data_IF_161762929753
#
_entry.id   IF_161762929753
#
_cell.length_a   1.000
_cell.length_b   1.000
_cell.length_c   1.000
_cell.angle_alpha   90.00
_cell.angle_beta   90.00
_cell.angle_gamma   90.00
#
_symmetry.space_group_name_H-M   'P 1'
#
loop_
_entity.id
_entity.type
_entity.pdbx_description
1 polymer ?
#
# COMPACT_ATOMS: atom_id res chain seq x y z
N UNK A 1 -3.38 -8.12 20.78
CA UNK A 1 -4.93 -7.22 19.94
C UNK A 1 -4.32 -6.58 18.88
N UNK A 2 -3.11 -5.83 19.69
CA UNK A 2 -2.63 -4.25 18.60
C UNK A 2 -2.16 -5.08 17.28
N UNK A 3 -1.79 -6.64 17.31
CA UNK A 3 -1.07 -7.24 16.59
C UNK A 3 -1.91 -7.74 15.18
N UNK A 4 -3.27 -7.65 15.48
CA UNK A 4 -4.22 -7.87 14.94
C UNK A 4 -4.59 -6.85 13.78
N UNK A 5 -4.82 -5.30 14.61
CA UNK A 5 -4.41 -4.08 13.96
C UNK A 5 -3.35 -4.11 13.09
N UNK A 6 -2.38 -4.11 13.12
CA UNK A 6 -1.33 -4.21 12.55
C UNK A 6 -1.16 -5.20 10.89
N UNK A 7 -1.48 -6.51 11.39
CA UNK A 7 -1.86 -6.76 10.25
C UNK A 7 -3.20 -6.60 9.11
N UNK A 8 -4.06 -6.33 9.50
CA UNK A 8 -5.08 -5.62 8.84
C UNK A 8 -4.36 -4.25 7.78
N UNK A 9 -3.42 -3.53 8.38
CA UNK A 9 -3.18 -2.37 7.96
C UNK A 9 -2.23 -2.97 6.72
N UNK A 10 -1.33 -3.80 7.11
CA UNK A 10 -0.45 -4.70 6.23
C UNK A 10 -1.05 -5.02 4.94
N UNK A 11 -2.13 -6.19 5.19
CA UNK A 11 -3.50 -6.21 3.88
C UNK A 11 -3.92 -5.08 3.50
N UNK A 12 -4.49 -4.08 3.77
CA UNK A 12 -4.78 -3.16 3.06
C UNK A 12 -3.92 -2.29 2.25
N UNK A 13 -2.86 -2.28 2.65
CA UNK A 13 -1.21 -1.96 1.76
C UNK A 13 -0.94 -2.70 0.90
N UNK A 14 -1.05 -3.91 1.30
CA UNK A 14 -0.87 -4.92 0.02
C UNK A 14 -1.67 -5.09 -1.23
N UNK A 15 -2.92 -5.03 -0.66
CA UNK A 15 -3.73 -4.64 -1.88
C UNK A 15 -3.73 -3.42 -2.48
N UNK A 16 -3.42 -2.06 -2.24
CA UNK A 16 -3.09 -1.06 -2.68
C UNK A 16 -1.91 -1.32 -3.73
N UNK A 17 -0.67 -2.03 -3.35
CA UNK A 17 0.41 -2.51 -3.69
C UNK A 17 0.15 -3.48 -5.15
N UNK A 18 -0.48 -4.20 -4.83
CA UNK A 18 -1.46 -4.89 -6.46
C UNK A 18 -2.01 -4.15 -7.02
N UNK A 19 -2.76 -3.43 -7.07
CA UNK A 19 -3.75 -2.96 -7.78
C UNK A 19 -2.81 -1.46 -8.26
N UNK A 20 -1.86 -1.15 -7.68
CA UNK A 20 -0.93 -0.04 -8.56
C UNK A 20 0.10 -0.76 -9.28
N UNK A 21 0.09 -2.21 -9.72
CA UNK A 21 0.47 -2.78 -10.55
C UNK A 21 -0.49 -3.37 -11.56
N UNK A 22 -1.53 -4.02 -11.05
CA UNK A 22 -2.91 -4.08 -11.79
C UNK A 22 -3.30 -3.59 -12.84
N UNK A 23 -3.57 -2.24 -12.32
CA UNK A 23 -4.27 -1.05 -13.40
C UNK A 23 -4.10 -0.66 -14.35
N UNK A 24 -2.17 -0.57 -14.33
CA UNK A 24 -1.88 -0.15 -15.54
C UNK A 24 -1.99 -1.27 -16.48
N UNK A 25 -1.94 -2.50 -16.41
CA UNK A 25 -2.04 -3.68 -16.76
C UNK A 25 -3.03 -3.84 -17.48
N UNK A 26 -4.34 -3.14 -17.25
CA UNK A 26 -5.56 -3.21 -17.67
C UNK A 26 -5.69 -1.98 -18.94
N UNK A 27 -4.74 -1.32 -19.31
CA UNK A 27 -4.73 -0.68 -20.42
C UNK A 27 -5.62 0.35 -20.41
N UNK A 28 -6.23 1.22 -21.73
CA UNK A 28 -6.71 2.64 -21.48
C UNK A 28 -8.15 2.79 -21.01
N UNK A 29 -8.57 1.52 -21.07
CA UNK A 29 -10.30 1.67 -20.17
C UNK A 29 -10.16 0.99 -18.49
N UNK A 30 -9.59 1.02 -17.57
CA UNK A 30 -9.54 0.21 -16.58
C UNK A 30 -11.12 0.10 -16.05
N UNK A 31 -11.26 -0.92 -14.79
CA UNK A 31 -12.96 -0.94 -14.62
C UNK A 31 -12.90 0.11 -13.27
N UNK A 32 -13.90 0.76 -13.56
CA UNK A 32 -14.24 1.90 -12.66
C UNK A 32 -14.79 1.48 -11.29
N UNK A 33 -14.66 -0.04 -10.82
CA UNK A 33 -14.80 -0.15 -9.92
C UNK A 33 -13.89 -0.21 -9.20
N UNK A 34 -12.36 -0.97 -10.05
CA UNK A 34 -11.19 -0.68 -9.55
C UNK A 34 -10.69 0.39 -9.34
N UNK A 35 -10.89 1.36 -9.71
CA UNK A 35 -10.63 2.65 -9.90
C UNK A 35 -11.15 3.32 -8.74
N UNK A 36 -12.19 2.95 -8.35
CA UNK A 36 -12.87 3.34 -7.11
C UNK A 36 -12.14 2.72 -5.87
N UNK A 37 -11.87 1.48 -5.44
CA UNK A 37 -11.60 1.10 -4.52
C UNK A 37 -9.83 1.36 -4.52
N UNK A 38 -9.03 1.68 -5.59
CA UNK A 38 -7.61 1.74 -5.61
C UNK A 38 -7.97 3.50 -5.00
N UNK A 39 -8.63 4.21 -5.15
CA UNK A 39 -8.77 5.65 -4.73
C UNK A 39 -8.91 5.40 -3.14
N UNK A 40 -9.63 4.42 -2.10
CA UNK A 40 -10.15 4.17 -1.06
C UNK A 40 -9.15 3.89 -0.66
N UNK A 41 -8.08 3.04 -1.34
CA UNK A 41 -7.26 2.59 -0.59
C UNK A 41 -5.87 3.42 -0.52
N UNK A 42 -6.08 4.14 -1.60
CA UNK A 42 -5.03 5.17 -1.68
C UNK A 42 -5.05 5.90 -0.37
N UNK A 43 -6.46 6.83 -0.09
CA UNK A 43 -6.97 7.14 1.48
C UNK A 43 -6.44 7.15 2.83
N UNK A 44 -6.73 5.68 2.61
CA UNK A 44 -5.97 4.73 3.84
C UNK A 44 -5.20 4.71 4.12
N UNK A 45 -4.03 4.72 2.57
CA UNK A 45 -3.00 4.06 3.07
C UNK A 45 -1.90 5.61 3.16
N UNK A 46 -2.51 6.55 2.66
CA UNK A 46 -1.61 7.98 2.32
C UNK A 46 -0.77 8.46 3.58
N UNK A 47 -1.81 8.43 4.87
CA UNK A 47 -1.15 9.04 5.74
C UNK A 47 0.80 8.44 6.23
N UNK A 48 0.36 6.79 5.93
CA UNK A 48 1.62 5.79 6.76
C UNK A 48 2.91 5.20 5.25
N UNK A 49 2.07 5.58 3.77
CA UNK A 49 2.73 5.33 2.90
C UNK A 49 3.67 6.77 2.06
N UNK A 50 2.87 7.93 2.65
CA UNK A 50 3.13 9.33 2.18
C UNK A 50 4.21 9.77 2.46
N UNK A 51 4.56 9.77 3.77
CA UNK A 51 5.96 10.36 4.24
C UNK A 51 6.86 9.17 3.81
N UNK A 52 7.02 7.97 3.76
CA UNK A 52 7.80 6.98 3.53
C UNK A 52 8.45 7.30 1.64
N UNK A 53 6.82 7.43 0.96
CA UNK A 53 7.44 7.96 0.03
C UNK A 53 8.22 9.24 -0.66
N UNK A 54 7.97 10.45 0.34
CA UNK A 54 8.98 11.30 0.04
C UNK A 54 10.26 11.22 0.63
N UNK A 55 11.01 10.34 1.17
CA UNK A 55 12.24 9.61 1.56
C UNK A 55 13.09 9.09 0.39
N UNK A 56 12.02 7.83 -0.26
CA UNK A 56 12.14 7.15 -1.20
C UNK A 56 12.43 7.79 -2.55
N UNK A 57 13.84 7.49 -2.97
CA UNK A 57 13.66 7.82 -4.65
C UNK A 57 12.58 7.10 -5.65
N UNK A 58 11.60 8.00 -5.64
CA UNK A 58 10.67 7.57 -7.06
C UNK A 58 11.46 6.66 -8.24
N UNK A 59 11.35 5.50 -8.39
CA UNK A 59 11.52 4.72 -9.64
C UNK A 59 10.52 4.74 -10.28
N UNK A 60 10.24 5.64 -11.47
CA UNK A 60 9.19 5.98 -12.34
C UNK A 60 7.94 5.50 -11.92
N UNK A 61 7.21 4.68 -12.80
CA UNK A 61 6.03 4.68 -12.06
C UNK A 61 5.84 3.59 -10.69
N UNK A 62 6.76 2.73 -10.54
CA UNK A 62 6.56 1.93 -9.21
C UNK A 62 7.34 2.58 -8.29
N UNK A 63 6.15 2.56 -7.16
CA UNK A 63 5.89 2.64 -5.79
C UNK A 63 6.84 1.81 -4.96
N UNK A 64 7.95 2.01 -4.74
CA UNK A 64 8.28 0.97 -3.32
C UNK A 64 8.50 1.45 -2.37
N UNK A 65 7.33 1.96 -1.50
CA UNK A 65 7.01 2.73 -0.20
C UNK A 65 6.12 1.39 0.41
N UNK A 66 5.43 0.87 -0.29
CA UNK A 66 4.73 0.04 0.37
C UNK A 66 5.03 -1.19 0.70
N UNK A 67 6.70 -1.84 0.39
CA UNK A 67 7.29 -2.79 0.48
C UNK A 67 8.48 -2.36 1.48
N UNK A 68 8.70 -1.33 1.82
CA UNK A 68 9.29 -0.38 3.27
C UNK A 68 8.56 -0.52 4.03
N UNK A 69 7.03 -0.11 3.89
CA UNK A 69 6.25 -0.13 5.10
C UNK A 69 5.60 -1.32 5.52
N UNK A 70 5.47 -2.75 4.94
CA UNK A 70 5.12 -3.87 5.24
C UNK A 70 6.44 -4.48 6.14
N UNK A 71 7.78 -4.45 5.69
CA UNK A 71 8.48 -4.66 6.43
C UNK A 71 8.36 -4.07 7.91
N UNK A 72 8.44 -2.97 7.94
CA UNK A 72 8.67 -1.96 8.95
C UNK A 72 7.40 -2.61 9.95
N UNK A 73 6.53 -2.66 9.54
CA UNK A 73 5.28 -2.88 10.14
C UNK A 73 5.02 -4.46 10.57
N UNK A 74 5.84 -5.52 9.60
CA UNK A 74 6.20 -6.48 10.20
C UNK A 74 6.64 -7.00 11.07
N UNK A 75 8.21 -6.02 11.48
CA UNK A 75 8.97 -6.36 12.27
C UNK A 75 8.62 -5.49 13.71
N UNK A 76 7.48 -4.81 13.82
CA UNK A 76 6.52 -4.01 14.96
C UNK A 76 5.80 -4.81 15.23
N UNK A 77 5.24 -5.42 14.39
CA UNK A 77 4.16 -6.83 15.01
C UNK A 77 4.79 -7.76 15.45
N UNK A 78 6.46 -8.52 15.02
CA UNK A 78 6.58 -9.53 15.36
C UNK A 78 7.27 -9.31 17.18
N UNK A 79 7.07 -7.83 17.20
CA UNK A 79 7.90 -7.47 18.67
C UNK A 79 6.81 -7.16 19.85
N UNK A 80 5.15 -6.94 18.99
CA UNK A 80 3.96 -7.10 19.89
C UNK A 80 3.47 -8.36 20.29
N UNK A 81 2.99 -8.23 21.97
CA UNK A 81 2.11 -9.38 22.08
C UNK A 81 0.93 -9.91 21.44
#
# INVERSE_FOLDING_TARGET
MISYLINVIIFIILAKAILSFVIPMMGARPNPTLLSINNLLFQLTEPILGPIRRILPTFGMFDFSPLVVIIILSVVSSRLP
#
